data_IF_103959034177
#
_entry.id   IF_103959034177
#
_cell.length_a   1.000
_cell.length_b   1.000
_cell.length_c   1.000
_cell.angle_alpha   90.00
_cell.angle_beta   90.00
_cell.angle_gamma   90.00
#
_symmetry.space_group_name_H-M   'P 1'
#
loop_
_entity.id
_entity.type
_entity.pdbx_description
1 polymer ?
#
# COMPACT_ATOMS: atom_id res chain seq x y z
N UNK A 1 -11.87 -11.67 -19.78
CA UNK A 1 -12.44 -11.15 -19.41
C UNK A 1 -13.00 -10.76 -18.22
N UNK A 2 -12.52 -10.75 -16.54
CA UNK A 2 -12.59 -10.89 -15.70
C UNK A 2 -12.43 -9.38 -14.61
N UNK A 3 -13.39 -8.97 -14.81
CA UNK A 3 -14.00 -7.65 -14.59
C UNK A 3 -13.58 -7.40 -12.74
N UNK A 4 -12.54 -7.42 -11.81
CA UNK A 4 -11.99 -6.78 -10.63
C UNK A 4 -12.88 -5.46 -10.76
N UNK A 5 -13.54 -5.85 -10.28
CA UNK A 5 -14.50 -4.83 -8.96
C UNK A 5 -14.09 -3.89 -8.33
N UNK A 6 -12.78 -3.47 -8.53
CA UNK A 6 -12.37 -2.56 -7.20
C UNK A 6 -13.28 -1.69 -6.25
N UNK A 7 -13.08 -2.42 -4.89
CA UNK A 7 -13.57 -1.74 -4.15
C UNK A 7 -13.86 -0.58 -3.98
N UNK A 8 -15.22 0.29 -3.97
CA UNK A 8 -15.34 1.26 -4.04
C UNK A 8 -15.41 1.63 -2.98
N UNK A 9 -15.49 3.50 -3.19
CA UNK A 9 -15.47 3.96 -1.15
C UNK A 9 -16.81 3.52 -0.90
N UNK A 10 -17.06 3.02 -0.08
CA UNK A 10 -18.51 2.75 0.76
C UNK A 10 -18.37 4.55 1.56
N UNK A 11 -19.54 5.32 0.99
CA UNK A 11 -19.49 6.98 1.42
C UNK A 11 -19.57 6.06 3.31
N UNK A 12 -19.68 6.58 3.81
CA UNK A 12 -19.66 7.19 5.57
C UNK A 12 -18.78 8.29 6.15
N UNK A 13 -19.77 9.14 6.27
CA UNK A 13 -19.07 10.75 7.39
C UNK A 13 -18.66 11.97 6.71
N UNK A 14 -18.91 12.55 5.52
CA UNK A 14 -19.12 14.54 6.12
C UNK A 14 -20.27 15.27 6.03
N UNK A 15 -20.50 15.44 7.40
CA UNK A 15 -21.13 16.28 8.07
C UNK A 15 -21.22 17.19 9.08
N UNK A 16 -20.51 18.46 8.87
CA UNK A 16 -20.48 18.97 9.60
C UNK A 16 -19.82 20.31 8.93
N UNK A 17 -20.64 21.64 8.42
CA UNK A 17 -20.47 22.72 7.69
C UNK A 17 -20.04 23.47 8.81
N UNK A 18 -19.08 24.08 9.42
CA UNK A 18 -18.64 25.16 10.09
C UNK A 18 -18.68 26.72 9.86
N UNK A 19 -19.25 27.33 9.57
CA UNK A 19 -19.92 28.89 9.45
C UNK A 19 -18.51 29.52 9.52
N UNK A 20 -18.03 30.49 8.43
CA UNK A 20 -17.39 31.29 8.05
C UNK A 20 -17.12 32.25 9.18
N UNK A 21 -16.77 32.86 10.19
CA UNK A 21 -16.71 34.01 10.76
C UNK A 21 -15.38 34.91 10.00
N UNK A 22 -15.60 36.12 9.81
CA UNK A 22 -14.53 37.39 8.90
C UNK A 22 -13.81 38.02 10.30
N UNK A 23 -12.68 38.34 10.25
CA UNK A 23 -12.20 39.23 11.05
C UNK A 23 -10.60 39.56 10.73
N UNK A 24 -11.03 40.70 9.67
CA UNK A 24 -9.45 41.54 9.08
C UNK A 24 -8.56 42.08 10.50
N UNK A 25 -7.38 41.62 9.62
CA UNK A 25 -6.19 43.08 11.00
C UNK A 25 -4.75 42.26 10.71
N UNK A 26 -4.16 42.77 10.28
CA UNK A 26 -2.71 43.28 10.58
C UNK A 26 -1.42 42.44 10.33
N UNK A 27 -0.60 42.17 9.63
CA UNK A 27 0.67 41.84 9.86
C UNK A 27 1.62 41.39 10.47
N UNK A 28 2.48 40.74 10.34
CA UNK A 28 3.43 39.98 10.86
C UNK A 28 3.21 38.29 10.34
N UNK A 29 3.43 37.96 9.08
CA UNK A 29 3.77 36.68 8.20
C UNK A 29 4.37 35.53 9.12
N UNK A 30 3.43 35.26 10.60
CA UNK A 30 4.36 34.26 11.15
C UNK A 30 4.54 33.08 10.91
N UNK A 31 5.71 32.25 11.07
CA UNK A 31 5.93 30.82 10.48
C UNK A 31 4.94 29.81 10.91
N UNK A 32 3.97 30.28 11.79
CA UNK A 32 3.41 29.12 12.03
C UNK A 32 2.04 29.42 10.82
N UNK A 33 1.52 30.52 10.30
CA UNK A 33 0.68 31.05 8.84
C UNK A 33 0.70 30.51 7.63
N UNK A 34 2.10 30.10 7.72
CA UNK A 34 2.57 29.32 6.31
C UNK A 34 2.43 27.83 6.96
N UNK A 35 2.97 27.29 7.29
CA UNK A 35 2.40 25.89 7.79
C UNK A 35 1.29 25.26 7.36
N UNK A 36 0.09 26.16 8.52
CA UNK A 36 -1.37 26.12 7.94
C UNK A 36 -1.57 25.97 6.93
N UNK A 37 -0.93 27.31 6.29
CA UNK A 37 -1.69 27.07 4.54
C UNK A 37 -1.10 26.12 3.70
N UNK A 38 0.04 25.55 3.88
CA UNK A 38 1.00 23.95 3.16
C UNK A 38 -0.15 23.19 3.61
N UNK A 39 -0.76 22.85 4.89
CA UNK A 39 -1.30 22.03 5.26
C UNK A 39 -2.98 22.53 4.23
N UNK A 40 -3.42 23.12 4.92
CA UNK A 40 -4.43 23.16 4.14
C UNK A 40 -4.11 22.83 2.39
N UNK A 41 -3.81 23.31 2.11
CA UNK A 41 -3.13 23.30 0.77
C UNK A 41 -3.31 21.83 0.21
N UNK A 42 -2.38 20.69 0.88
CA UNK A 42 -2.18 19.56 0.62
C UNK A 42 -3.93 19.01 0.59
N UNK A 43 -4.76 19.16 2.06
CA UNK A 43 -6.17 18.45 2.04
C UNK A 43 -6.67 19.09 0.90
N UNK A 44 -6.47 20.40 0.28
CA UNK A 44 -7.64 20.74 -0.84
C UNK A 44 -7.04 19.89 -1.69
N UNK A 45 -5.55 19.85 -2.31
CA UNK A 45 -5.34 18.85 -3.39
C UNK A 45 -5.79 17.02 -3.31
N UNK A 46 -5.85 16.58 -1.84
CA UNK A 46 -6.47 15.05 -1.31
C UNK A 46 -8.29 15.78 -1.55
N UNK A 47 -8.88 16.70 -1.41
CA UNK A 47 -9.94 16.28 -1.57
C UNK A 47 -10.95 16.88 -3.21
N UNK A 48 -9.62 17.40 -4.37
CA UNK A 48 -9.33 17.28 -5.38
C UNK A 48 -9.73 16.04 -6.18
N UNK A 49 -8.41 15.40 -5.73
CA UNK A 49 -7.98 13.86 -6.26
C UNK A 49 -9.23 13.13 -5.75
N UNK A 50 -9.85 13.31 -5.14
CA UNK A 50 -10.96 12.29 -4.19
C UNK A 50 -12.30 12.14 -5.30
N UNK A 51 -12.51 13.80 -5.88
CA UNK A 51 -13.76 14.20 -7.01
C UNK A 51 -12.97 13.90 -8.26
N UNK A 52 -12.05 13.93 -8.71
CA UNK A 52 -11.60 13.37 -10.15
C UNK A 52 -11.82 11.83 -10.01
N UNK A 53 -11.28 10.95 -8.79
CA UNK A 53 -11.40 9.69 -8.70
C UNK A 53 -12.51 8.94 -8.59
N UNK A 54 -13.87 9.83 -8.36
CA UNK A 54 -15.10 9.65 -8.26
C UNK A 54 -15.74 9.46 -9.95
N UNK A 55 -15.54 10.68 -10.40
CA UNK A 55 -15.32 10.73 -11.82
C UNK A 55 -14.57 9.70 -12.79
N UNK A 56 -14.00 8.76 -12.36
CA UNK A 56 -13.47 8.11 -13.22
C UNK A 56 -12.31 8.48 -13.70
N UNK A 57 -11.50 9.47 -13.52
CA UNK A 57 -10.42 10.24 -14.08
C UNK A 57 -9.38 9.83 -13.63
N UNK A 58 -8.47 8.99 -12.85
CA UNK A 58 -7.72 7.93 -12.01
C UNK A 58 -6.67 8.86 -12.07
N UNK A 59 -6.50 9.06 -13.78
CA UNK A 59 -4.47 9.48 -13.97
C UNK A 59 -4.67 10.97 -13.51
N UNK A 60 -5.46 11.92 -13.11
CA UNK A 60 -5.18 13.24 -12.42
C UNK A 60 -5.69 13.35 -11.25
N UNK A 61 -6.20 12.11 -10.50
CA UNK A 61 -6.55 12.11 -9.36
C UNK A 61 -5.36 11.73 -8.73
N UNK A 62 -4.70 10.29 -9.09
CA UNK A 62 -3.00 10.25 -8.96
C UNK A 62 -1.91 11.86 -9.12
N UNK A 63 -1.91 12.31 -9.68
CA UNK A 63 -1.73 13.54 -10.04
C UNK A 63 -1.31 14.54 -8.49
N UNK A 64 -2.93 14.43 -8.17
CA UNK A 64 -3.63 15.48 -7.08
C UNK A 64 -3.02 14.58 -5.63
N UNK A 65 -3.22 13.58 -5.41
CA UNK A 65 -2.43 13.02 -4.37
C UNK A 65 -1.22 12.95 -4.22
N UNK A 66 -0.60 12.91 -5.39
CA UNK A 66 1.39 13.22 -5.68
C UNK A 66 1.73 14.73 -5.36
N UNK A 67 0.82 15.47 -5.75
CA UNK A 67 1.46 16.88 -5.26
C UNK A 67 0.99 16.98 -3.76
N UNK A 68 -0.48 16.76 -2.94
CA UNK A 68 -0.34 16.59 -1.91
C UNK A 68 0.93 16.06 -1.05
N UNK A 69 0.93 15.06 -1.08
CA UNK A 69 2.24 14.52 -0.31
C UNK A 69 3.76 15.33 -0.46
N UNK A 70 3.77 15.64 -1.87
CA UNK A 70 5.02 16.89 -1.90
C UNK A 70 4.73 17.92 -1.20
N UNK A 71 3.72 18.46 -0.96
CA UNK A 71 3.64 19.71 -0.13
C UNK A 71 3.40 19.11 1.07
N UNK A 72 2.61 17.92 1.98
CA UNK A 72 3.29 17.46 3.11
C UNK A 72 4.83 17.34 3.35
N UNK A 73 5.78 16.42 2.72
CA UNK A 73 6.71 16.20 2.79
C UNK A 73 7.96 17.32 3.24
N UNK A 74 7.41 18.65 2.67
CA UNK A 74 7.88 19.76 2.80
C UNK A 74 7.90 20.58 4.00
N UNK A 75 6.65 19.43 5.40
CA UNK A 75 6.11 19.83 6.88
C UNK A 75 6.67 18.96 7.43
N UNK A 76 7.24 17.95 6.75
CA UNK A 76 7.01 16.68 7.81
C UNK A 76 8.69 16.75 8.06
N UNK A 77 8.74 15.97 9.70
CA UNK A 77 9.71 16.68 10.83
C UNK A 77 11.00 15.21 10.18
N UNK A 78 10.37 14.55 10.52
CA UNK A 78 11.39 13.27 9.80
C UNK A 78 12.27 13.19 8.84
N UNK A 79 11.54 13.96 7.79
CA UNK A 79 12.38 13.97 6.38
C UNK A 79 12.97 15.97 6.52
N UNK A 80 12.57 16.27 7.20
CA UNK A 80 12.94 17.82 7.48
C UNK A 80 14.64 17.85 8.50
N UNK A 81 14.25 16.90 9.57
CA UNK A 81 15.48 16.58 10.31
C UNK A 81 16.68 15.86 9.76
N UNK A 82 16.76 14.87 8.73
CA UNK A 82 17.62 14.30 8.13
C UNK A 82 18.28 15.48 7.09
N UNK A 83 17.34 16.44 6.88
CA UNK A 83 18.03 17.46 6.02
C UNK A 83 18.73 18.54 6.41
N UNK A 84 18.44 19.11 8.00
CA UNK A 84 19.10 19.65 9.10
C UNK A 84 20.39 20.18 8.08
N UNK A 85 20.73 21.27 7.94
CA UNK A 85 22.10 21.74 7.65
C UNK A 85 22.16 22.46 6.06
N UNK A 86 21.15 21.43 5.40
CA UNK A 86 20.92 22.05 3.93
C UNK A 86 19.58 22.76 3.64
N UNK A 87 18.66 23.35 5.08
CA UNK A 87 17.26 23.82 4.80
C UNK A 87 17.10 24.39 5.97
N UNK A 88 16.51 25.69 5.93
CA UNK A 88 16.35 26.53 7.09
C UNK A 88 15.08 25.96 8.16
N UNK A 89 15.44 26.00 9.37
CA UNK A 89 14.81 24.70 10.61
C UNK A 89 13.01 25.15 10.25
N UNK A 90 12.65 24.23 10.24
CA UNK A 90 11.27 24.48 9.99
C UNK A 90 10.37 24.51 11.36
N UNK A 91 9.64 25.73 11.84
CA UNK A 91 9.30 25.41 12.96
C UNK A 91 8.44 24.05 13.58
N UNK A 92 8.60 23.51 14.62
CA UNK A 92 7.89 22.32 14.90
C UNK A 92 6.34 22.48 15.38
N UNK A 93 5.58 21.77 14.13
CA UNK A 93 4.10 21.76 14.27
C UNK A 93 3.49 21.64 15.53
N UNK A 94 2.34 21.95 15.65
CA UNK A 94 1.63 21.29 16.80
C UNK A 94 1.23 20.10 17.13
N UNK A 95 0.80 19.13 17.78
CA UNK A 95 0.67 17.96 17.59
C UNK A 95 -0.49 17.71 16.97
N UNK A 96 -1.65 18.40 17.11
CA UNK A 96 -3.08 18.59 16.17
C UNK A 96 -2.80 18.59 14.45
N UNK A 97 -1.44 19.30 14.72
CA UNK A 97 -0.99 19.82 12.82
C UNK A 97 -0.12 18.54 12.87
N UNK A 98 0.57 17.69 13.17
CA UNK A 98 0.89 16.66 12.91
C UNK A 98 -0.14 15.61 13.10
N UNK A 99 -1.19 15.70 13.70
CA UNK A 99 -1.73 13.92 13.28
C UNK A 99 -2.89 14.53 12.28
N UNK A 100 -2.75 16.15 11.80
CA UNK A 100 -3.58 16.34 10.50
C UNK A 100 -3.00 15.67 9.41
N UNK A 101 -1.77 16.18 9.58
CA UNK A 101 -0.75 16.15 8.29
C UNK A 101 -0.24 14.64 7.75
N UNK A 102 -0.22 13.42 9.20
CA UNK A 102 -0.13 12.25 9.15
C UNK A 102 -1.44 11.53 8.39
N UNK A 103 -2.64 12.05 8.97
CA UNK A 103 -3.60 11.37 8.57
C UNK A 103 -3.83 11.51 6.94
N UNK A 104 -3.83 13.09 6.70
CA UNK A 104 -3.87 13.72 5.12
C UNK A 104 -2.87 12.71 3.96
N UNK A 105 -1.41 12.21 4.54
CA UNK A 105 -0.69 11.54 4.07
C UNK A 105 -0.92 9.94 3.99
N UNK A 106 -1.61 9.53 5.01
CA UNK A 106 -2.15 8.29 5.28
C UNK A 106 -3.28 7.71 3.88
N UNK A 107 -4.25 9.17 3.93
CA UNK A 107 -5.12 9.40 2.87
C UNK A 107 -5.06 9.16 1.53
N UNK A 108 -3.61 9.93 1.14
CA UNK A 108 -3.13 10.24 0.15
C UNK A 108 -2.63 8.79 -0.62
N UNK A 109 -1.54 7.84 0.26
CA UNK A 109 -1.15 7.02 -0.02
C UNK A 109 -2.25 5.52 -0.12
N UNK A 110 -3.28 5.68 0.71
CA UNK A 110 -4.00 4.84 0.44
C UNK A 110 -4.99 4.73 -0.96
N UNK A 111 -5.30 6.01 -1.59
CA UNK A 111 -5.87 6.39 -2.40
C UNK A 111 -5.16 6.07 -3.82
N UNK A 112 -3.67 6.45 -4.06
CA UNK A 112 -3.09 5.90 -4.57
C UNK A 112 -2.60 4.59 -4.96
N UNK A 113 -2.38 3.84 -3.59
CA UNK A 113 -2.74 2.49 -4.27
C UNK A 113 -4.02 1.87 -4.71
N UNK A 114 -5.25 2.66 -4.53
CA UNK A 114 -6.23 2.01 -4.93
C UNK A 114 -6.59 2.51 -6.15
N UNK A 115 -6.03 3.74 -6.71
CA UNK A 115 -5.83 4.38 -8.34
C UNK A 115 -5.49 3.20 -9.32
N UNK A 116 -3.79 2.78 -8.37
CA UNK A 116 -2.61 2.03 -9.44
C UNK A 116 -3.62 0.56 -9.34
N UNK A 117 -4.52 0.03 -8.40
CA UNK A 117 -5.36 -0.77 -8.92
C UNK A 117 -6.08 -0.71 -9.78
N UNK A 118 -6.59 -0.14 -10.43
CA UNK A 118 -7.71 0.15 -11.27
C UNK A 118 -7.14 0.56 -12.70
N UNK A 119 -5.84 0.50 -12.52
CA UNK A 119 -4.67 0.65 -14.00
C UNK A 119 -4.68 -1.09 -14.95
N UNK A 120 -4.95 -0.54 -16.08
CA UNK A 120 -5.11 -2.05 -16.95
C UNK A 120 -3.93 -2.71 -16.38
N UNK A 121 -2.22 -2.05 -16.77
CA UNK A 121 -1.28 -2.37 -16.24
C UNK A 121 -1.07 -1.73 -14.66
N UNK A 122 -1.39 -2.73 -13.94
CA UNK A 122 -0.99 -2.32 -12.73
C UNK A 122 0.18 -2.48 -11.83
N UNK A 123 0.85 -1.71 -11.34
CA UNK A 123 1.86 -2.04 -10.46
C UNK A 123 2.02 -2.22 -8.87
N UNK A 124 1.94 -3.33 -8.76
CA UNK A 124 1.72 -4.09 -7.81
C UNK A 124 3.24 -3.99 -6.92
N UNK A 125 4.56 -3.65 -7.12
CA UNK A 125 5.18 -3.22 -6.61
C UNK A 125 5.15 -1.87 -5.83
N UNK A 126 4.63 -0.67 -6.63
CA UNK A 126 4.35 0.19 -5.94
C UNK A 126 3.03 0.27 -4.78
N UNK A 127 1.93 -0.50 -5.33
CA UNK A 127 0.38 -0.54 -4.51
C UNK A 127 0.83 -1.45 -3.32
N UNK A 128 1.89 -2.40 -3.21
CA UNK A 128 2.20 -2.66 -1.55
C UNK A 128 3.25 -2.05 -1.40
N UNK A 129 4.22 -0.74 -1.78
CA UNK A 129 4.72 -0.18 -1.16
C UNK A 129 4.41 1.46 -0.16
N UNK A 130 3.47 1.76 -1.33
CA UNK A 130 2.16 2.24 -0.44
C UNK A 130 1.44 2.15 0.82
N UNK A 131 0.90 0.42 0.40
CA UNK A 131 0.37 0.32 1.44
C UNK A 131 1.08 -0.14 2.90
N UNK A 132 2.51 -0.61 2.29
CA UNK A 132 3.21 -0.86 3.24
C UNK A 132 3.68 0.49 4.39
N UNK A 133 3.68 1.76 3.77
CA UNK A 133 3.90 2.97 3.85
C UNK A 133 2.54 3.50 5.13
N UNK A 134 1.21 3.39 4.84
CA UNK A 134 -0.01 3.78 5.64
C UNK A 134 0.18 2.36 7.36
N UNK A 135 0.68 1.51 6.54
CA UNK A 135 0.72 0.13 7.82
C UNK A 135 1.67 0.75 8.76
N UNK A 136 2.51 1.13 8.71
CA UNK A 136 3.89 1.82 9.22
C UNK A 136 3.17 2.83 9.97
N UNK A 137 2.91 4.07 9.93
CA UNK A 137 1.22 4.24 10.75
C UNK A 137 0.46 4.16 11.25
N UNK A 138 -0.24 3.38 10.39
CA UNK A 138 -1.79 2.55 10.79
C UNK A 138 -1.92 1.11 10.71
N UNK A 139 -1.31 0.65 11.34
CA UNK A 139 -0.86 -1.15 11.47
C UNK A 139 -2.46 -1.70 11.04
N UNK A 140 -3.27 -1.59 11.55
CA UNK A 140 -4.57 -2.09 11.63
C UNK A 140 -5.04 -1.44 10.67
N UNK A 141 -4.85 -0.55 9.55
CA UNK A 141 -6.07 -0.02 8.39
C UNK A 141 -6.44 -0.89 7.36
N UNK A 142 -7.57 -1.11 7.56
CA UNK A 142 -7.79 -2.87 6.58
C UNK A 142 -7.80 -2.54 4.95
N UNK A 143 -8.03 -0.97 4.54
CA UNK A 143 -7.80 -1.00 2.91
C UNK A 143 -6.12 -1.66 2.83
N UNK A 144 -4.92 -0.92 3.75
CA UNK A 144 -3.69 -0.82 3.45
C UNK A 144 -3.65 -2.41 3.38
N UNK A 145 -3.64 -3.14 4.44
CA UNK A 145 -3.78 -4.77 4.74
C UNK A 145 -4.43 -5.34 3.30
N UNK A 146 -5.35 -5.25 3.33
CA UNK A 146 -6.19 -5.36 2.01
C UNK A 146 -5.13 -5.24 0.63
N UNK A 147 -4.99 -4.41 0.10
CA UNK A 147 -4.31 -4.12 -0.93
C UNK A 147 -2.63 -4.22 -0.89
N UNK A 148 -2.26 -4.18 0.47
CA UNK A 148 -1.33 -5.20 0.74
C UNK A 148 -0.86 -6.67 0.56
N UNK A 149 -1.65 -7.50 0.91
CA UNK A 149 -1.98 -8.40 0.33
C UNK A 149 -2.39 -9.08 -1.20
N UNK A 150 -3.13 -8.42 -2.06
CA UNK A 150 -3.40 -8.67 -2.80
C UNK A 150 -2.34 -7.81 -3.44
N UNK A 151 -1.74 -7.49 -3.11
CA UNK A 151 -0.25 -7.07 -4.40
C UNK A 151 0.72 -8.04 -4.00
N UNK A 152 1.11 -8.28 -2.75
CA UNK A 152 2.09 -9.44 -2.45
C UNK A 152 1.60 -11.06 -2.82
N UNK A 153 0.11 -11.24 -3.04
CA UNK A 153 0.05 -12.50 -4.52
C UNK A 153 0.38 -11.93 -5.65
N UNK A 154 -0.01 -10.83 -6.05
CA UNK A 154 0.21 -11.07 -7.67
C UNK A 154 2.03 -10.72 -8.17
N UNK A 155 2.46 -10.55 -6.94
CA UNK A 155 4.10 -10.62 -6.86
C UNK A 155 4.60 -11.94 -6.75
N UNK A 156 3.99 -12.83 -6.37
CA UNK A 156 4.35 -14.08 -6.37
C UNK A 156 4.37 -15.15 -4.49
N UNK A 157 4.84 -13.64 -3.92
CA UNK A 157 4.66 -13.85 -2.36
C UNK A 157 3.11 -14.41 -1.70
N UNK A 158 2.88 -15.91 -1.72
CA UNK A 158 1.48 -16.10 -1.14
C UNK A 158 1.66 -16.18 0.05
N UNK A 159 2.58 -16.04 1.13
CA UNK A 159 3.00 -16.32 2.18
C UNK A 159 2.47 -15.12 2.80
N UNK A 160 3.21 -13.81 2.87
CA UNK A 160 2.80 -12.50 2.77
C UNK A 160 1.73 -11.97 2.92
N UNK A 161 1.11 -12.67 1.43
CA UNK A 161 -0.03 -12.42 0.80
C UNK A 161 -1.58 -13.23 2.41
N UNK A 162 -1.30 -13.80 2.37
CA UNK A 162 -2.25 -14.64 3.51
C UNK A 162 -2.16 -13.71 4.84
N UNK A 163 -0.77 -13.44 5.60
CA UNK A 163 -1.01 -12.98 6.38
C UNK A 163 -1.74 -11.62 6.77
N UNK A 164 -1.77 -10.67 5.76
CA UNK A 164 -1.93 -9.67 5.11
C UNK A 164 -3.60 -9.73 5.11
N UNK A 165 -4.20 -10.97 4.01
CA UNK A 165 -5.30 -10.66 3.87
C UNK A 165 -6.38 -11.10 5.58
N UNK A 166 -5.51 -12.45 5.80
CA UNK A 166 -5.89 -12.89 7.16
C UNK A 166 -6.15 -11.38 8.61
N UNK A 167 -5.39 -10.51 8.48
CA UNK A 167 -5.42 -9.61 9.13
C UNK A 167 -6.27 -8.59 8.89
N UNK A 168 -6.77 -8.37 7.40
CA UNK A 168 -8.06 -7.65 6.62
C UNK A 168 -8.87 -8.39 6.96
N UNK A 169 -9.33 -9.84 7.28
CA UNK A 169 -10.45 -10.39 7.43
C UNK A 169 -11.25 -10.21 8.60
N UNK A 170 -10.25 -9.84 9.95
CA UNK A 170 -10.25 -9.66 11.33
C UNK A 170 -10.93 -8.30 11.18
N UNK A 171 -10.95 -7.66 10.36
CA UNK A 171 -11.63 -5.84 10.64
C UNK A 171 -12.41 -5.92 9.98
N UNK A 172 -13.23 -6.31 8.30
CA UNK A 172 -14.23 -6.65 8.19
C UNK A 172 -14.25 -8.45 7.90
N UNK A 173 -14.97 -8.84 9.08
CA UNK A 173 -15.84 -10.24 8.89
C UNK A 173 -16.66 -10.18 7.63
N UNK A 174 -16.54 -11.27 7.01
CA UNK A 174 -17.36 -11.72 5.89
C UNK A 174 -17.68 -10.73 4.65
N UNK A 175 -16.22 -10.03 4.79
CA UNK A 175 -15.99 -9.60 3.18
C UNK A 175 -16.00 -10.58 2.32
N UNK A 176 -16.53 -10.55 1.10
CA UNK A 176 -16.76 -11.60 -0.19
C UNK A 176 -15.49 -11.18 -1.20
N UNK A 177 -14.77 -9.77 -1.12
CA UNK A 177 -13.47 -9.68 -1.64
C UNK A 177 -12.39 -10.04 -0.70
N UNK A 178 -12.45 -10.24 0.55
CA UNK A 178 -11.35 -10.42 0.96
C UNK A 178 -11.46 -12.49 1.12
N UNK A 179 -12.30 -13.04 1.01
CA UNK A 179 -12.74 -14.10 0.77
C UNK A 179 -12.18 -14.96 -0.24
N UNK A 180 -12.45 -14.28 -1.43
CA UNK A 180 -11.81 -14.24 -2.83
C UNK A 180 -10.24 -14.38 -2.94
N UNK A 181 -9.86 -13.51 -2.08
CA UNK A 181 -8.85 -13.69 -2.60
C UNK A 181 -7.60 -14.52 -1.23
N UNK A 182 -8.33 -14.61 0.09
CA UNK A 182 -7.76 -16.00 0.51
C UNK A 182 -7.95 -17.22 -0.26
N UNK A 183 -9.00 -17.10 -0.60
CA UNK A 183 -9.08 -18.76 -1.39
C UNK A 183 -8.22 -18.56 -2.79
N UNK A 184 -7.69 -17.87 -3.31
CA UNK A 184 -6.79 -17.64 -4.37
C UNK A 184 -5.23 -17.79 -3.99
N UNK A 185 -4.52 -17.40 -2.73
CA UNK A 185 -3.70 -17.94 -1.55
C UNK A 185 -3.86 -18.98 -1.53
N UNK A 186 -4.88 -19.53 -0.59
CA UNK A 186 -4.56 -20.84 -0.63
C UNK A 186 -4.68 -21.81 -1.31
N UNK A 187 -5.21 -21.60 -2.80
CA UNK A 187 -4.52 -22.27 -3.95
C UNK A 187 -3.20 -22.10 -4.82
N UNK A 188 -2.48 -21.34 -4.72
CA UNK A 188 -1.58 -21.06 -5.14
C UNK A 188 -0.62 -21.09 -3.94
N UNK A 189 -0.82 -21.44 -3.00
CA UNK A 189 -0.07 -22.42 -1.54
C UNK A 189 0.00 -23.80 -1.79
N UNK A 190 -1.30 -24.51 -2.19
CA UNK A 190 -1.16 -25.90 -2.54
C UNK A 190 -0.40 -26.02 -3.79
N UNK A 191 -0.83 -25.00 -4.87
CA UNK A 191 0.14 -25.43 -6.29
C UNK A 191 1.45 -25.36 -5.80
N UNK A 192 2.04 -24.16 -5.18
CA UNK A 192 3.60 -24.19 -4.90
C UNK A 192 4.13 -25.70 -4.11
N UNK A 193 3.31 -26.19 -2.95
CA UNK A 193 3.72 -27.35 -2.22
C UNK A 193 3.62 -28.61 -3.34
N UNK A 194 3.03 -28.39 -4.13
CA UNK A 194 2.66 -29.57 -5.61
C UNK A 194 3.72 -29.75 -6.09
N UNK A 195 4.20 -28.53 -6.44
CA UNK A 195 5.44 -28.15 -7.06
C UNK A 195 7.06 -28.74 -6.46
N UNK A 196 6.91 -28.13 -5.30
CA UNK A 196 7.73 -28.22 -4.14
C UNK A 196 8.22 -29.95 -4.05
N UNK A 197 6.91 -30.54 -3.18
CA UNK A 197 6.95 -32.19 -3.68
C UNK A 197 7.29 -32.81 -4.94
N UNK A 198 7.39 -32.34 -5.97
CA UNK A 198 7.51 -32.83 -7.40
C UNK A 198 9.02 -32.92 -8.21
N UNK A 199 9.50 -31.69 -7.37
CA UNK A 199 10.65 -31.53 -7.51
C UNK A 199 11.29 -32.26 -6.60
N UNK A 200 11.45 -32.29 -5.34
CA UNK A 200 12.06 -33.49 -4.51
C UNK A 200 12.25 -34.84 -5.07
N UNK A 201 10.68 -35.14 -5.40
CA UNK A 201 10.40 -36.43 -5.87
C UNK A 201 11.53 -36.79 -7.11
N UNK A 202 11.43 -35.82 -7.54
CA UNK A 202 12.66 -36.29 -8.95
C UNK A 202 13.68 -35.90 -8.72
N UNK A 203 14.35 -35.39 -7.72
CA UNK A 203 15.81 -35.11 -7.64
C UNK A 203 16.25 -36.57 -6.84
N UNK A 204 15.10 -37.11 -5.57
CA UNK A 204 15.25 -38.31 -5.04
C UNK A 204 15.58 -39.29 -6.30
N UNK A 205 14.34 -39.54 -7.28
CA UNK A 205 14.39 -40.68 -8.21
C UNK A 205 15.98 -40.71 -8.93
N UNK A 206 16.17 -39.66 -9.37
CA UNK A 206 17.27 -39.26 -10.28
C UNK A 206 19.05 -39.33 -9.68
N UNK A 207 18.84 -39.48 -8.15
CA UNK A 207 20.05 -39.87 -7.49
C UNK A 207 19.85 -41.44 -7.50
N UNK A 208 19.21 -42.05 -7.24
CA UNK A 208 18.68 -43.20 -6.76
C UNK A 208 19.48 -43.85 -8.32
N UNK A 209 18.63 -43.46 -9.34
CA UNK A 209 18.95 -43.80 -10.47
C UNK A 209 20.92 -43.72 -11.28
N UNK A 210 21.01 -42.95 -10.73
CA UNK A 210 22.64 -42.52 -10.77
C UNK A 210 23.63 -43.13 -9.82
N UNK A 211 23.05 -43.38 -8.62
CA UNK A 211 24.03 -44.62 -7.78
C UNK A 211 23.96 -46.06 -8.13
N UNK A 212 22.59 -46.40 -8.76
CA UNK A 212 22.50 -47.74 -9.51
C UNK A 212 23.09 -47.76 -10.53
N UNK A 213 22.97 -46.72 -11.60
CA UNK A 213 24.01 -46.68 -12.74
C UNK A 213 25.61 -47.04 -12.49
N UNK A 214 26.31 -46.68 -11.26
CA UNK A 214 27.58 -46.39 -10.83
C UNK A 214 27.81 -47.36 -10.21
N UNK A 215 26.77 -48.29 -9.69
CA UNK A 215 27.08 -49.93 -9.19
C UNK A 215 27.24 -50.99 -10.27
N UNK A 216 26.63 -50.82 -11.56
CA UNK A 216 26.29 -51.24 -12.34
C UNK A 216 27.43 -51.32 -12.91
N UNK A 217 28.46 -50.24 -14.00
CA UNK A 217 29.37 -49.80 -14.29
C UNK A 217 30.70 -50.65 -13.70
N UNK A 218 30.60 -50.46 -12.19
CA UNK A 218 31.67 -50.74 -11.19
C UNK A 218 31.45 -52.60 -11.62
N UNK A 219 30.56 -53.32 -11.64
CA UNK A 219 30.17 -54.27 -11.63
C UNK A 219 30.66 -55.07 -12.78
N UNK A 220 30.58 -54.43 -14.15
CA UNK A 220 31.20 -54.83 -14.77
C UNK A 220 32.46 -54.95 -15.80
N UNK A 221 33.31 -53.50 -15.02
CA UNK A 221 34.75 -53.48 -15.20
C UNK A 221 35.61 -54.71 -14.04
N UNK A 222 34.61 -55.06 -13.16
CA UNK A 222 35.39 -56.00 -12.27
C UNK A 222 35.14 -57.50 -13.13
N UNK A 223 34.88 -57.79 -14.26
CA UNK A 223 34.59 -59.12 -14.92
C UNK A 223 35.63 -59.17 -15.73
#
# INVERSE_FOLDING_TARGET
ADELKVLGPTAGDDGAEARASSCLGATGGSSGSRLESQLQEAIRLKTEGNAFYREKNVRTAIGCYHRALLVLRGLDSEVTSALQGFVPRVPKLSQAQEDLLRSTQVDCYNNLAACLLQRELVDYGRVLEYSLKVLQWRSGDIKALYRAGVASLELGDAQTARHYLTQASRGKPNDPDVKKQLQRVEERLSQDYQKEKALYKGMFSKQKQSEEQLAEEKTQKLV
#
